data_IF_098828039116
#
_entry.id   IF_098828039116
#
_cell.length_a   1.000
_cell.length_b   1.000
_cell.length_c   1.000
_cell.angle_alpha   90.00
_cell.angle_beta   90.00
_cell.angle_gamma   90.00
#
_symmetry.space_group_name_H-M   'P 1'
#
loop_
_entity.id
_entity.type
_entity.pdbx_description
1 polymer ?
#
# COMPACT_ATOMS: atom_id res chain seq x y z
N UNK A 1 -34.01 -56.89 -34.74
CA UNK A 1 -32.42 -56.38 -34.79
C UNK A 1 -32.57 -55.14 -35.14
N UNK A 2 -32.80 -55.09 -36.52
CA UNK A 2 -32.40 -53.90 -37.48
C UNK A 2 -33.36 -53.09 -37.63
N UNK A 3 -34.44 -52.51 -36.79
CA UNK A 3 -35.30 -51.28 -36.81
C UNK A 3 -34.93 -50.46 -35.57
N UNK A 4 -34.49 -50.99 -34.18
CA UNK A 4 -33.43 -50.69 -33.06
C UNK A 4 -32.84 -49.42 -33.43
N UNK A 5 -31.54 -50.31 -33.62
CA UNK A 5 -30.33 -49.75 -34.15
C UNK A 5 -30.47 -48.46 -35.49
N UNK A 6 -31.19 -48.65 -36.00
CA UNK A 6 -31.71 -47.35 -36.91
C UNK A 6 -31.73 -46.04 -36.51
N UNK A 7 -33.33 -46.62 -35.51
CA UNK A 7 -33.50 -45.56 -34.55
C UNK A 7 -32.31 -44.98 -33.24
N UNK A 8 -31.60 -45.72 -33.03
CA UNK A 8 -30.26 -45.70 -32.14
C UNK A 8 -29.47 -44.60 -32.88
N UNK A 9 -29.47 -44.58 -34.16
CA UNK A 9 -28.44 -43.86 -34.99
C UNK A 9 -29.21 -42.57 -35.72
N UNK A 10 -30.12 -42.60 -35.74
CA UNK A 10 -30.97 -41.63 -36.21
C UNK A 10 -31.17 -40.63 -34.56
N UNK A 11 -31.62 -41.29 -33.23
CA UNK A 11 -31.15 -40.67 -31.91
C UNK A 11 -30.07 -39.47 -31.82
N UNK A 12 -28.75 -40.82 -32.39
CA UNK A 12 -27.56 -40.18 -32.04
C UNK A 12 -27.08 -38.81 -33.02
N UNK A 13 -27.18 -39.05 -34.13
CA UNK A 13 -26.97 -37.86 -35.32
C UNK A 13 -27.85 -36.73 -34.95
N UNK A 14 -29.55 -36.77 -34.37
CA UNK A 14 -29.78 -35.42 -33.70
C UNK A 14 -29.08 -34.66 -33.11
N UNK A 15 -28.74 -35.53 -31.93
CA UNK A 15 -27.99 -35.31 -30.47
C UNK A 15 -26.78 -34.54 -30.96
N UNK A 16 -25.80 -34.74 -32.09
CA UNK A 16 -24.69 -34.24 -32.60
C UNK A 16 -25.19 -32.85 -32.71
N UNK A 17 -26.22 -32.90 -34.16
CA UNK A 17 -26.74 -31.76 -33.88
C UNK A 17 -27.26 -30.81 -33.61
N UNK A 18 -27.47 -31.05 -32.24
CA UNK A 18 -27.75 -30.00 -30.98
C UNK A 18 -26.94 -29.53 -30.24
N UNK A 19 -25.31 -29.42 -31.07
CA UNK A 19 -24.45 -28.87 -30.11
C UNK A 19 -25.06 -27.30 -30.53
N UNK A 20 -25.51 -26.76 -29.13
CA UNK A 20 -25.81 -24.92 -29.43
C UNK A 20 -24.99 -24.54 -29.84
N UNK A 21 -24.76 -23.88 -31.27
CA UNK A 21 -23.86 -22.36 -31.05
C UNK A 21 -24.10 -21.94 -30.05
N UNK A 22 -23.41 -21.83 -29.32
CA UNK A 22 -23.47 -20.70 -28.11
C UNK A 22 -22.55 -19.79 -28.92
N UNK A 23 -23.41 -19.03 -29.40
CA UNK A 23 -22.85 -17.24 -29.81
C UNK A 23 -22.75 -17.05 -28.53
N UNK A 24 -21.63 -16.98 -28.06
CA UNK A 24 -21.49 -16.02 -26.77
C UNK A 24 -21.51 -14.77 -27.15
N UNK A 25 -22.58 -14.02 -27.02
CA UNK A 25 -22.87 -12.48 -27.41
C UNK A 25 -21.74 -11.89 -26.94
N UNK A 26 -20.88 -11.66 -27.13
CA UNK A 26 -19.41 -10.71 -26.89
C UNK A 26 -20.12 -9.37 -27.05
N UNK A 27 -20.59 -8.92 -25.47
CA UNK A 27 -21.25 -7.67 -24.46
C UNK A 27 -20.08 -6.92 -25.39
N UNK A 28 -20.12 -5.93 -26.08
CA UNK A 28 -19.48 -5.21 -26.27
C UNK A 28 -19.16 -4.15 -25.35
N UNK A 29 -18.07 -4.60 -24.67
CA UNK A 29 -17.66 -3.56 -23.41
C UNK A 29 -17.45 -2.07 -24.11
N UNK A 30 -18.78 -1.16 -23.87
CA UNK A 30 -18.62 -0.08 -24.60
C UNK A 30 -17.01 0.61 -23.40
N UNK A 31 -16.21 0.83 -24.28
CA UNK A 31 -15.66 1.12 -23.72
C UNK A 31 -15.72 2.59 -23.24
N UNK A 32 -15.61 2.60 -21.51
CA UNK A 32 -16.29 3.49 -20.84
C UNK A 32 -15.24 5.00 -21.53
N UNK A 33 -16.14 5.93 -21.86
CA UNK A 33 -15.48 7.05 -21.81
C UNK A 33 -13.99 7.46 -21.40
N UNK A 34 -12.84 7.43 -22.13
CA UNK A 34 -11.67 7.49 -21.78
C UNK A 34 -11.91 8.68 -20.85
N UNK A 35 -11.24 8.56 -19.55
CA UNK A 35 -11.17 10.16 -18.45
C UNK A 35 -10.51 10.87 -19.51
N UNK A 36 -11.24 12.16 -19.62
CA UNK A 36 -10.76 13.30 -20.39
C UNK A 36 -9.43 13.75 -19.24
N UNK A 37 -8.53 13.28 -20.12
CA UNK A 37 -6.92 14.05 -19.34
C UNK A 37 -7.03 13.90 -18.13
N UNK A 38 -6.26 14.58 -17.68
CA UNK A 38 -5.59 14.63 -15.86
C UNK A 38 -6.09 16.30 -16.15
N UNK A 39 -6.75 16.87 -15.26
CA UNK A 39 -7.28 18.24 -14.70
C UNK A 39 -6.38 18.67 -13.79
N UNK A 40 -5.29 19.59 -13.46
CA UNK A 40 -4.40 20.05 -12.14
C UNK A 40 -5.90 21.04 -11.49
N UNK A 41 -6.32 20.61 -10.47
CA UNK A 41 -7.20 21.13 -9.64
C UNK A 41 -6.58 22.54 -8.72
N UNK A 42 -5.79 22.05 -7.76
CA UNK A 42 -5.31 22.73 -6.76
C UNK A 42 -3.50 22.30 -6.31
N UNK A 43 -2.68 23.21 -5.63
CA UNK A 43 -1.51 22.63 -4.65
C UNK A 43 -1.70 23.04 -3.93
N UNK A 44 -0.95 22.46 -2.61
CA UNK A 44 -0.97 23.30 -1.19
C UNK A 44 0.68 23.01 -1.17
N UNK A 45 1.33 23.83 -0.48
CA UNK A 45 3.16 23.62 -0.30
C UNK A 45 2.77 23.56 0.96
N UNK A 46 3.89 23.03 2.20
CA UNK A 46 3.92 23.17 3.18
C UNK A 46 5.16 24.26 3.80
N UNK A 47 5.03 24.90 4.34
CA UNK A 47 6.12 25.36 4.91
C UNK A 47 7.50 24.40 5.01
N UNK A 48 8.80 25.03 5.13
CA UNK A 48 9.67 24.45 4.69
C UNK A 48 10.07 24.22 6.19
N UNK A 49 10.66 23.18 7.39
CA UNK A 49 10.92 22.49 8.52
C UNK A 49 9.07 22.95 9.50
N UNK A 50 8.28 22.60 9.01
CA UNK A 50 7.26 22.62 9.74
C UNK A 50 7.59 21.51 10.64
N UNK A 51 7.02 22.33 11.96
CA UNK A 51 7.01 21.62 13.41
C UNK A 51 5.89 21.02 14.20
N UNK A 52 5.96 20.11 14.72
CA UNK A 52 4.47 19.36 14.81
C UNK A 52 5.30 18.39 16.31
N UNK A 53 4.05 18.28 17.33
CA UNK A 53 4.51 18.13 18.71
C UNK A 53 6.40 17.38 18.48
N UNK A 54 7.36 18.45 18.82
CA UNK A 54 8.68 18.51 18.38
C UNK A 54 9.42 17.14 17.92
N UNK A 55 8.70 17.20 16.17
CA UNK A 55 9.15 16.64 15.01
C UNK A 55 8.79 17.45 14.16
N UNK A 56 9.88 17.05 13.11
CA UNK A 56 9.43 17.74 11.85
C UNK A 56 8.51 17.17 10.87
N UNK A 57 7.81 17.65 10.08
CA UNK A 57 6.87 17.26 8.95
C UNK A 57 7.58 17.10 7.89
N UNK A 58 7.86 15.85 7.15
CA UNK A 58 8.76 15.99 5.82
C UNK A 58 8.89 14.74 5.64
N UNK A 59 9.92 14.62 3.91
CA UNK A 59 10.30 12.97 3.84
C UNK A 59 8.88 12.43 3.50
N UNK A 60 7.60 12.91 3.36
CA UNK A 60 6.45 12.12 3.52
C UNK A 60 6.83 11.45 1.79
N UNK A 61 6.66 9.55 1.94
CA UNK A 61 6.78 8.77 0.48
C UNK A 61 5.13 8.54 0.63
N UNK A 62 4.35 8.42 1.27
CA UNK A 62 3.14 8.21 1.27
C UNK A 62 1.81 8.68 1.81
N UNK A 63 0.59 8.73 0.89
CA UNK A 63 -0.83 9.50 1.13
C UNK A 63 -1.80 8.05 1.52
N UNK A 64 -2.52 8.18 2.66
CA UNK A 64 -3.98 7.37 2.30
C UNK A 64 -4.94 8.38 3.29
N UNK A 65 -6.26 7.87 2.50
CA UNK A 65 -7.65 8.49 3.27
C UNK A 65 -8.47 7.32 4.22
N UNK A 66 -8.45 8.23 5.07
CA UNK A 66 -9.79 6.99 6.17
C UNK A 66 -10.77 7.80 5.92
N UNK A 67 -11.65 7.38 5.83
CA UNK A 67 -12.87 8.10 4.90
C UNK A 67 -13.88 7.95 6.09
N UNK A 68 -13.50 7.07 7.26
CA UNK A 68 -14.34 6.62 8.20
C UNK A 68 -14.29 8.05 9.55
N UNK A 69 -13.03 8.16 9.75
CA UNK A 69 -12.35 9.37 10.47
C UNK A 69 -12.54 11.02 9.76
N UNK A 70 -12.70 11.30 8.36
CA UNK A 70 -12.09 11.86 7.86
C UNK A 70 -11.38 12.49 7.88
N UNK A 71 -9.78 11.50 7.36
CA UNK A 71 -8.35 12.58 7.67
C UNK A 71 -7.39 11.38 6.98
N UNK A 72 -6.31 11.94 6.70
CA UNK A 72 -5.11 11.51 5.99
C UNK A 72 -3.92 11.18 6.82
N UNK A 73 -3.41 9.90 6.37
CA UNK A 73 -2.30 9.60 6.85
C UNK A 73 -1.15 9.54 5.87
N UNK A 74 0.22 9.86 6.60
CA UNK A 74 1.66 10.03 6.00
C UNK A 74 2.66 9.46 6.54
N UNK A 75 3.27 8.16 5.81
CA UNK A 75 4.32 8.04 6.05
C UNK A 75 5.51 9.04 5.87
N UNK A 76 6.81 8.92 7.32
CA UNK A 76 8.33 9.24 6.73
C UNK A 76 8.84 8.29 6.59
N UNK A 77 9.80 8.56 5.11
CA UNK A 77 10.76 8.08 4.89
C UNK A 77 12.64 8.60 5.01
N UNK A 78 12.51 9.49 5.88
CA UNK A 78 13.43 9.94 5.75
C UNK A 78 14.79 8.68 7.43
N UNK A 79 14.04 7.42 7.39
CA UNK A 79 14.96 6.30 8.22
C UNK A 79 15.21 6.50 9.11
N UNK A 80 14.49 7.46 9.99
CA UNK A 80 14.72 7.83 11.34
C UNK A 80 16.18 9.18 11.39
N UNK A 81 16.59 9.79 10.24
CA UNK A 81 17.50 10.32 10.49
C UNK A 81 17.36 11.69 11.26
N UNK A 82 16.19 12.36 11.06
CA UNK A 82 16.16 13.67 11.56
C UNK A 82 14.68 13.08 12.95
N UNK A 83 14.14 12.43 13.06
CA UNK A 83 13.00 12.04 14.32
C UNK A 83 13.19 11.15 14.23
N UNK A 84 12.62 9.85 14.86
CA UNK A 84 12.19 8.64 14.83
C UNK A 84 10.93 8.42 13.93
N UNK A 85 11.24 6.57 13.48
CA UNK A 85 10.12 6.69 12.49
C UNK A 85 8.97 6.64 12.42
N UNK A 86 7.95 7.25 11.99
CA UNK A 86 6.71 8.25 12.35
C UNK A 86 6.04 8.33 10.83
N UNK A 87 4.91 8.55 11.33
CA UNK A 87 3.90 9.05 10.47
C UNK A 87 3.00 9.80 10.90
N UNK A 88 2.08 10.39 10.59
CA UNK A 88 1.18 12.08 10.44
C UNK A 88 -0.34 11.47 9.88
N UNK A 89 -0.86 11.85 10.95
CA UNK A 89 -2.13 12.18 10.67
C UNK A 89 -2.97 13.79 10.41
N UNK A 90 -3.70 13.80 9.63
CA UNK A 90 -3.48 15.05 8.83
C UNK A 90 -4.88 15.41 8.79
N UNK A 91 -5.43 16.52 8.28
CA UNK A 91 -7.23 17.10 7.40
C UNK A 91 -6.56 18.20 6.01
N UNK A 92 -7.46 17.71 5.21
CA UNK A 92 -7.38 18.66 4.65
C UNK A 92 -8.92 19.39 4.30
N UNK A 93 -8.83 20.68 4.62
CA UNK A 93 -10.05 21.64 4.42
C UNK A 93 -10.31 21.72 2.68
N UNK A 94 -11.26 21.16 2.18
CA UNK A 94 -11.40 21.43 0.72
C UNK A 94 -12.54 21.84 0.45
N UNK A 95 -12.76 22.78 -0.32
CA UNK A 95 -14.09 23.36 -0.97
C UNK A 95 -14.11 24.08 -2.51
N UNK A 96 -14.89 23.94 -3.60
CA UNK A 96 -14.77 24.17 -4.34
C UNK A 96 -13.40 23.53 -5.66
N UNK A 97 -13.08 22.67 -5.22
CA UNK A 97 -11.84 21.76 -5.46
C UNK A 97 -10.50 22.11 -5.56
N UNK A 98 -10.49 23.11 -3.87
CA UNK A 98 -8.91 24.37 -3.86
C UNK A 98 -9.17 23.62 -2.34
N UNK A 99 -7.53 23.58 -2.20
CA UNK A 99 -7.32 23.37 -0.55
C UNK A 99 -7.27 24.35 0.33
N UNK A 100 -8.21 24.38 1.08
CA UNK A 100 -8.08 26.20 1.80
C UNK A 100 -6.88 26.01 2.66
N UNK A 101 -7.04 24.91 3.55
CA UNK A 101 -5.84 24.78 4.52
C UNK A 101 -5.73 23.18 4.94
N UNK A 102 -4.29 23.21 5.44
CA UNK A 102 -3.80 22.00 5.90
C UNK A 102 -3.53 21.41 7.46
N UNK A 103 -3.75 20.89 7.92
CA UNK A 103 -3.47 20.76 9.41
C UNK A 103 -3.22 19.15 9.73
N UNK A 104 -1.94 19.01 10.27
CA UNK A 104 -1.30 18.12 11.18
C UNK A 104 -1.95 17.74 12.76
N UNK A 105 -2.87 16.30 12.59
CA UNK A 105 -3.88 16.35 13.59
C UNK A 105 -2.97 15.55 14.97
N UNK A 106 -1.96 14.43 14.10
CA UNK A 106 -1.12 13.63 15.41
C UNK A 106 -0.08 12.97 14.21
N UNK A 107 1.17 12.90 15.66
CA UNK A 107 2.41 11.90 15.36
C UNK A 107 2.43 10.94 15.90
N UNK A 108 2.58 9.80 15.13
CA UNK A 108 2.86 8.65 15.94
C UNK A 108 4.00 8.15 15.77
N UNK A 109 4.83 6.68 16.46
CA UNK A 109 6.06 6.25 16.14
C UNK A 109 6.22 4.46 15.90
N UNK A 110 6.76 3.90 14.57
CA UNK A 110 6.94 3.42 14.71
C UNK A 110 8.08 2.41 15.38
N UNK A 111 7.38 1.20 16.53
CA UNK A 111 7.45 0.92 17.02
C UNK A 111 8.00 -1.08 16.88
N UNK A 112 9.24 -1.21 17.28
CA UNK A 112 9.38 -3.36 17.59
C UNK A 112 7.58 -3.51 18.57
N UNK A 113 7.94 -4.88 18.24
CA UNK A 113 6.29 -5.46 19.02
C UNK A 113 6.77 -5.29 20.57
N UNK A 114 8.13 -5.21 20.89
CA UNK A 114 8.49 -5.17 22.26
C UNK A 114 8.11 -3.60 22.97
N UNK A 115 8.03 -2.76 21.78
CA UNK A 115 7.40 -1.39 22.31
C UNK A 115 8.61 -0.41 21.81
N UNK A 116 9.94 -1.14 21.62
CA UNK A 116 11.40 -0.61 21.33
C UNK A 116 11.11 0.46 20.36
N UNK A 117 12.22 1.98 20.09
CA UNK A 117 11.99 2.40 19.13
C UNK A 117 13.11 2.12 18.17
N UNK A 118 12.82 1.76 16.88
CA UNK A 118 13.70 1.97 15.83
C UNK A 118 15.03 2.58 15.74
N UNK A 119 16.40 1.92 15.54
CA UNK A 119 17.47 2.60 15.90
C UNK A 119 17.33 3.65 14.42
N UNK A 120 18.23 5.09 14.61
CA UNK A 120 18.34 5.83 13.27
C UNK A 120 19.34 4.98 12.77
N UNK A 121 19.00 5.63 11.24
CA UNK A 121 19.68 4.52 10.30
C UNK A 121 21.61 5.28 10.06
N UNK A 122 21.72 6.70 11.32
CA UNK A 122 22.93 6.82 11.56
C UNK A 122 23.91 5.58 12.23
N UNK A 123 23.22 5.02 12.94
CA UNK A 123 23.82 3.82 14.02
C UNK A 123 24.57 2.58 12.89
N UNK A 124 24.22 2.59 11.39
CA UNK A 124 24.78 1.87 10.57
C UNK A 124 24.75 0.13 10.92
N UNK A 125 24.01 -0.55 11.36
CA UNK A 125 23.57 -1.35 11.90
C UNK A 125 22.43 -2.26 11.19
N UNK A 126 22.02 -1.87 10.06
CA UNK A 126 20.84 -2.41 8.77
C UNK A 126 19.67 -2.30 9.81
N UNK A 127 19.09 -2.06 11.21
CA UNK A 127 17.88 -1.76 11.71
C UNK A 127 17.06 -0.93 11.94
N UNK A 128 17.55 0.62 11.13
CA UNK A 128 16.81 1.30 10.38
C UNK A 128 15.96 1.09 9.77
N UNK A 129 14.60 0.90 10.16
CA UNK A 129 13.46 0.68 8.51
C UNK A 129 13.60 2.15 7.67
N UNK A 130 12.84 1.62 6.39
CA UNK A 130 13.11 2.51 5.02
C UNK A 130 11.69 2.75 4.62
N UNK A 131 10.61 3.14 5.81
CA UNK A 131 9.38 3.45 5.08
C UNK A 131 9.03 3.83 3.85
N UNK A 132 7.93 3.49 3.25
CA UNK A 132 7.63 4.01 1.71
C UNK A 132 6.26 4.12 1.28
N UNK A 133 5.64 3.23 2.20
CA UNK A 133 3.90 3.14 1.58
C UNK A 133 3.75 2.41 3.11
N UNK A 134 2.04 3.16 3.74
CA UNK A 134 1.23 2.82 4.39
C UNK A 134 -0.14 3.12 3.62
N UNK A 135 -0.95 2.17 4.37
CA UNK A 135 -2.48 1.78 4.20
C UNK A 135 -3.26 1.92 5.61
N UNK A 136 -4.21 2.29 6.17
CA UNK A 136 -5.33 2.46 7.36
C UNK A 136 -6.23 1.37 6.75
N UNK A 137 -5.99 0.71 8.14
CA UNK A 137 -7.52 -0.68 8.18
C UNK A 137 -8.48 0.37 9.02
N UNK A 138 -9.83 0.63 8.69
CA UNK A 138 -10.53 1.09 9.53
C UNK A 138 -11.45 0.38 10.81
N UNK A 139 -11.48 -1.40 9.74
CA UNK A 139 -12.13 -2.35 10.41
C UNK A 139 -10.93 -2.82 11.69
N UNK A 140 -9.99 -2.74 11.78
CA UNK A 140 -9.26 -3.78 12.55
C UNK A 140 -8.17 -2.39 13.52
N UNK A 141 -8.92 -1.43 13.16
CA UNK A 141 -7.72 0.13 13.41
C UNK A 141 -6.24 -0.42 13.55
N UNK A 142 -5.78 -0.82 12.19
CA UNK A 142 -4.19 -1.36 12.23
C UNK A 142 -4.02 -0.24 11.39
N UNK A 143 -2.54 -0.48 10.94
CA UNK A 143 -1.95 0.27 9.91
C UNK A 143 -1.14 -0.97 9.15
N UNK A 144 -1.11 -0.62 7.91
CA UNK A 144 -0.15 -1.74 6.77
C UNK A 144 0.91 -0.97 6.36
N UNK A 145 2.63 -0.78 6.52
CA UNK A 145 3.40 -0.34 5.91
C UNK A 145 4.20 -0.80 5.63
N UNK A 146 4.77 -0.40 4.73
CA UNK A 146 6.05 -1.33 3.78
C UNK A 146 7.34 -0.62 4.10
N UNK A 147 8.60 -1.22 4.31
CA UNK A 147 9.85 -1.13 4.45
C UNK A 147 10.88 -1.54 3.06
N UNK A 148 11.43 -0.79 2.54
CA UNK A 148 11.87 -0.68 1.60
C UNK A 148 13.00 -1.75 1.44
N UNK A 149 13.96 -1.86 3.24
CA UNK A 149 15.33 -2.67 3.18
C UNK A 149 16.12 -1.89 2.67
N UNK A 150 17.27 -2.35 2.86
CA UNK A 150 18.40 -1.61 2.61
C UNK A 150 19.69 -2.64 1.84
N UNK A 151 20.44 -2.37 0.90
CA UNK A 151 21.49 -3.57 0.52
C UNK A 151 22.28 -2.35 0.06
N UNK A 152 23.55 -3.14 0.98
CA UNK A 152 24.62 -2.10 1.07
C UNK A 152 25.74 -2.99 1.18
N UNK A 153 26.79 -3.22 0.34
CA UNK A 153 28.21 -4.06 0.49
C UNK A 153 29.13 -2.84 0.40
N UNK A 154 29.97 -2.54 2.01
CA UNK A 154 30.48 -1.90 2.46
C UNK A 154 31.77 -2.93 2.32
N UNK A 155 32.86 -1.73 2.05
CA UNK A 155 34.20 -2.30 2.44
C UNK A 155 34.71 -3.13 3.62
N UNK A 156 34.16 -2.51 4.55
CA UNK A 156 34.01 -3.23 6.36
C UNK A 156 33.03 -3.98 6.79
N UNK A 157 31.45 -3.30 5.98
CA UNK A 157 30.60 -4.45 6.41
C UNK A 157 29.08 -4.42 5.83
N UNK A 158 28.92 -5.59 5.66
CA UNK A 158 27.29 -5.31 5.07
C UNK A 158 26.64 -5.26 5.43
N UNK A 159 25.34 -3.87 5.23
CA UNK A 159 24.27 -4.25 5.46
C UNK A 159 23.32 -4.55 4.12
N UNK A 160 22.66 -5.84 5.26
CA UNK A 160 21.61 -6.36 4.40
C UNK A 160 20.34 -6.52 5.16
N UNK A 161 18.99 -5.90 4.60
CA UNK A 161 17.56 -5.41 5.63
C UNK A 161 16.33 -5.71 4.81
N UNK A 162 16.18 -6.97 5.02
CA UNK A 162 14.98 -7.47 3.42
C UNK A 162 13.98 -6.29 3.66
N UNK A 163 13.33 -6.08 2.73
CA UNK A 163 12.28 -5.32 2.53
C UNK A 163 11.11 -6.70 3.54
N UNK A 164 9.83 -5.54 3.93
CA UNK A 164 9.36 -5.95 4.69
C UNK A 164 7.65 -5.29 4.60
N UNK A 165 6.75 -5.91 4.83
CA UNK A 165 5.57 -5.67 4.90
C UNK A 165 5.07 -5.61 6.27
N UNK A 166 4.66 -4.58 7.39
CA UNK A 166 4.10 -4.76 8.36
C UNK A 166 3.07 -4.50 8.90
N UNK A 167 2.37 -5.15 9.61
CA UNK A 167 1.09 -4.84 10.36
C UNK A 167 1.52 -4.39 11.95
N UNK A 168 1.07 -3.00 12.11
CA UNK A 168 1.07 -2.51 13.40
C UNK A 168 -0.43 -1.82 13.82
N UNK A 169 -0.19 -1.57 15.38
CA UNK A 169 -1.70 -0.93 15.66
C UNK A 169 -1.69 0.41 15.55
N UNK A 170 -2.74 1.45 15.43
CA UNK A 170 -3.06 2.54 15.48
C UNK A 170 -1.90 3.38 15.74
N UNK A 171 -1.42 3.25 16.41
CA UNK A 171 -0.42 3.85 17.56
C UNK A 171 1.56 3.42 16.54
N UNK A 172 1.25 2.72 15.95
CA UNK A 172 2.47 2.17 15.43
C UNK A 172 3.07 1.00 15.66
N UNK A 173 2.34 0.36 17.08
CA UNK A 173 3.58 -1.02 17.53
C UNK A 173 3.30 -2.07 16.75
N UNK A 174 4.32 -2.57 16.09
CA UNK A 174 4.57 -3.74 15.08
C UNK A 174 3.56 -4.68 15.83
N UNK A 175 2.73 -5.62 15.16
CA UNK A 175 1.71 -6.75 15.51
C UNK A 175 2.38 -7.87 14.74
N UNK A 176 2.96 -7.81 13.52
CA UNK A 176 2.90 -8.80 12.35
C UNK A 176 3.94 -8.53 11.48
N UNK A 177 4.67 -9.46 11.05
CA UNK A 177 5.76 -8.73 9.55
C UNK A 177 5.16 -10.03 8.89
N UNK A 178 4.61 -9.35 7.31
CA UNK A 178 4.05 -10.73 6.33
C UNK A 178 5.28 -11.54 6.32
N UNK A 179 5.21 -12.72 6.33
CA UNK A 179 6.60 -13.66 5.71
C UNK A 179 7.08 -13.16 4.24
N UNK A 180 8.53 -13.18 3.83
CA UNK A 180 8.92 -13.24 2.23
C UNK A 180 9.40 -14.14 2.19
N UNK A 181 9.19 -14.35 0.71
CA UNK A 181 9.25 -15.17 -0.09
C UNK A 181 11.25 -15.52 -0.26
N UNK A 182 11.54 -16.25 -0.33
CA UNK A 182 13.41 -16.60 -0.21
C UNK A 182 13.88 -15.84 -1.31
N UNK A 183 13.38 -15.71 -2.22
CA UNK A 183 13.41 -14.64 -3.45
C UNK A 183 13.95 -13.48 -2.98
N UNK A 184 13.10 -12.72 -1.89
CA UNK A 184 13.00 -11.20 -1.92
C UNK A 184 14.12 -11.25 -0.61
N UNK A 185 14.77 -11.77 0.05
CA UNK A 185 15.55 -11.79 1.15
C UNK A 185 16.79 -11.03 0.76
N UNK A 186 17.39 -10.21 0.97
CA UNK A 186 18.49 -9.84 0.99
C UNK A 186 19.73 -10.87 0.95
N UNK A 187 21.12 -10.41 -0.15
CA UNK A 187 22.25 -11.33 0.13
C UNK A 187 23.35 -10.40 -0.70
N UNK A 188 24.35 -11.21 0.20
CA UNK A 188 25.70 -10.39 -0.19
C UNK A 188 25.72 -10.62 -1.59
#
# INVERSE_FOLDING_TARGET
>A
MKLKFLLYYLFVFALVFILPFASTAQKKINHKKQPKGITYLDQYIMPYLTSFQNTFAGGFSSIDYDSVHNQFYFICDDKGKINPCRFYKARFDINNNKIENFTLTAVDTLRYEDGRIYPKAKAGDGNAPDPEEMRFNPIQNTIVWSNEGERNLGKTKNILQNPSINIADSTGKLLYELPIPEIYKMRP
#
